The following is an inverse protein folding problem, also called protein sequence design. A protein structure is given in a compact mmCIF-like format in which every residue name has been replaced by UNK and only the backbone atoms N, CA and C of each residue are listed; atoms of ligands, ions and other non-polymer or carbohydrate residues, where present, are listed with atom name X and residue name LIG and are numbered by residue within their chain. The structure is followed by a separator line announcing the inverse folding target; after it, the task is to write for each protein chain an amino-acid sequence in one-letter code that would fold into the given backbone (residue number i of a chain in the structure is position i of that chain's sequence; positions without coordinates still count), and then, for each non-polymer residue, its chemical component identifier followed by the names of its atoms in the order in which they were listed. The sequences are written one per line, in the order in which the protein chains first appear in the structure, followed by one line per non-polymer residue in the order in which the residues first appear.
data_IF_974250392428
#
_entry.id   IF_974250392428
#
_cell.length_a   1.000
_cell.length_b   1.000
_cell.length_c   1.000
_cell.angle_alpha   90.00
_cell.angle_beta   90.00
_cell.angle_gamma   90.00
#
_symmetry.space_group_name_H-M   'P 1'
#
loop_
_entity.id
_entity.type
_entity.pdbx_description
1 polymer ?
#
# COMPACT_ATOMS: atom_id res chain seq x y z
N UNK A 1 -15.25 30.68 -38.53
CA UNK A 1 -13.73 30.61 -38.54
C UNK A 1 -13.56 29.17 -38.19
N UNK A 2 -12.77 28.61 -38.95
CA UNK A 2 -11.62 27.31 -38.98
C UNK A 2 -10.21 27.49 -38.14
N UNK A 3 -10.13 27.64 -36.74
CA UNK A 3 -8.76 28.05 -36.35
C UNK A 3 -7.90 27.30 -37.43
N UNK A 4 -6.87 28.76 -38.06
CA UNK A 4 -5.76 28.39 -38.40
C UNK A 4 -5.00 27.54 -37.70
N UNK A 5 -4.10 26.33 -38.53
CA UNK A 5 -3.63 25.12 -38.76
C UNK A 5 -2.53 25.63 -37.27
N UNK A 6 -2.11 25.59 -35.90
CA UNK A 6 -0.64 25.95 -35.49
C UNK A 6 -0.10 25.41 -36.12
N UNK A 7 1.66 26.21 -36.64
CA UNK A 7 2.76 24.95 -36.88
C UNK A 7 3.19 24.27 -36.22
N UNK A 8 4.27 23.56 -36.36
CA UNK A 8 4.81 22.67 -35.56
C UNK A 8 5.73 23.38 -34.82
N UNK A 9 6.13 24.57 -34.98
CA UNK A 9 7.15 25.46 -34.16
C UNK A 9 6.46 26.07 -32.90
N UNK A 10 5.30 26.42 -33.46
CA UNK A 10 4.20 27.43 -32.26
C UNK A 10 3.61 26.08 -31.37
N UNK A 11 3.11 25.12 -31.73
CA UNK A 11 3.15 23.78 -30.61
C UNK A 11 4.41 23.29 -30.14
N UNK A 12 5.60 23.40 -30.61
CA UNK A 12 6.33 23.10 -29.72
C UNK A 12 6.88 24.30 -28.64
N UNK A 13 6.63 25.59 -29.11
CA UNK A 13 7.06 26.62 -28.02
C UNK A 13 6.10 27.11 -27.35
N UNK A 14 4.64 26.45 -26.91
CA UNK A 14 3.40 26.37 -26.52
C UNK A 14 3.60 24.95 -25.52
N UNK A 15 4.40 24.14 -25.92
CA UNK A 15 4.58 23.18 -25.06
C UNK A 15 5.30 23.04 -23.77
N UNK A 16 6.40 24.05 -24.21
CA UNK A 16 7.47 24.13 -23.52
C UNK A 16 7.26 25.41 -22.72
N UNK A 17 6.33 26.66 -23.22
CA UNK A 17 5.69 27.30 -21.90
C UNK A 17 5.16 26.50 -20.78
N UNK A 18 3.83 25.77 -20.96
CA UNK A 18 3.42 24.80 -20.42
C UNK A 18 3.88 23.95 -19.83
N UNK A 19 5.68 23.48 -19.93
CA UNK A 19 6.55 22.46 -19.00
C UNK A 19 6.62 23.52 -18.06
N UNK A 20 7.30 24.52 -18.19
CA UNK A 20 8.19 25.56 -17.63
C UNK A 20 7.34 26.32 -16.43
N UNK A 21 6.04 26.05 -16.84
CA UNK A 21 4.41 27.19 -15.95
C UNK A 21 4.34 25.93 -14.65
N UNK A 22 4.29 24.69 -15.22
CA UNK A 22 4.24 23.40 -14.11
C UNK A 22 5.30 23.00 -13.77
N UNK A 23 6.96 22.97 -13.92
CA UNK A 23 8.31 23.01 -13.22
C UNK A 23 8.02 24.47 -11.96
N UNK A 24 7.88 25.76 -12.52
CA UNK A 24 7.38 26.90 -11.60
C UNK A 24 6.64 26.43 -10.64
N UNK A 25 5.05 25.68 -11.10
CA UNK A 25 4.29 25.81 -10.02
C UNK A 25 4.40 24.52 -9.00
N UNK A 26 5.01 23.77 -9.26
CA UNK A 26 4.93 22.14 -8.57
C UNK A 26 6.16 21.89 -8.41
N UNK A 27 6.27 21.81 -6.77
CA UNK A 27 7.50 21.45 -6.33
C UNK A 27 7.51 19.22 -6.38
N UNK A 28 6.97 18.55 -6.55
CA UNK A 28 6.53 17.34 -6.40
C UNK A 28 5.90 17.10 -8.11
N UNK A 29 7.06 16.01 -8.63
CA UNK A 29 7.15 15.58 -10.10
C UNK A 29 6.55 13.98 -9.49
N UNK A 30 6.07 13.04 -10.35
CA UNK A 30 5.68 11.62 -10.22
C UNK A 30 5.90 11.49 -11.74
N UNK A 31 6.99 10.62 -11.87
CA UNK A 31 7.16 10.12 -13.36
C UNK A 31 6.64 8.76 -13.53
N UNK A 32 6.32 8.66 -14.07
CA UNK A 32 4.89 7.05 -14.63
C UNK A 32 5.16 6.78 -16.05
N UNK A 33 5.39 5.21 -15.98
CA UNK A 33 5.16 4.54 -17.40
C UNK A 33 3.79 4.47 -17.24
N UNK A 34 3.31 4.34 -18.66
CA UNK A 34 1.82 4.61 -19.32
C UNK A 34 2.03 3.35 -20.12
N UNK A 35 2.91 2.06 -20.14
CA UNK A 35 2.68 0.94 -20.90
C UNK A 35 1.33 0.35 -20.67
N UNK A 36 0.70 -0.01 -22.05
CA UNK A 36 -0.45 -1.07 -22.05
C UNK A 36 -1.79 0.23 -21.63
N UNK A 37 -1.67 1.16 -21.27
CA UNK A 37 -2.75 2.13 -20.55
C UNK A 37 -3.46 2.57 -21.79
N UNK A 38 -4.64 1.95 -21.86
CA UNK A 38 -6.17 2.67 -22.73
C UNK A 38 -5.94 4.19 -22.82
N UNK A 39 -6.59 4.69 -24.06
CA UNK A 39 -6.87 6.56 -24.02
C UNK A 39 -7.99 6.75 -22.63
N UNK A 40 -9.16 5.57 -22.66
CA UNK A 40 -10.23 5.83 -21.59
C UNK A 40 -9.50 5.65 -20.20
N UNK A 41 -8.93 4.90 -20.31
CA UNK A 41 -8.30 4.95 -18.84
C UNK A 41 -7.66 5.95 -18.62
N UNK A 42 -6.59 6.69 -19.33
CA UNK A 42 -5.84 7.68 -18.99
C UNK A 42 -6.83 8.95 -19.08
N UNK A 43 -7.48 9.09 -19.83
CA UNK A 43 -8.84 10.13 -19.44
C UNK A 43 -9.25 9.51 -17.82
N UNK A 44 -9.97 8.72 -17.89
CA UNK A 44 -10.31 8.41 -15.84
C UNK A 44 -9.49 8.49 -15.49
N UNK A 45 -8.84 8.32 -15.20
CA UNK A 45 -6.83 8.70 -14.35
C UNK A 45 -7.23 9.95 -14.43
N UNK A 46 -6.70 11.13 -15.63
CA UNK A 46 -6.88 12.27 -15.52
C UNK A 46 -8.23 12.63 -14.74
N UNK A 47 -9.48 12.58 -14.94
CA UNK A 47 -10.71 12.87 -14.25
C UNK A 47 -10.21 12.58 -12.25
N UNK A 48 -9.47 11.55 -12.08
CA UNK A 48 -9.70 11.35 -10.64
C UNK A 48 -8.38 12.21 -9.73
N UNK A 49 -7.97 12.44 -10.35
CA UNK A 49 -6.52 13.43 -10.32
C UNK A 49 -6.69 14.69 -10.68
N UNK A 50 -7.84 15.12 -10.63
CA UNK A 50 -8.42 16.20 -11.69
C UNK A 50 -8.26 17.40 -10.25
N UNK A 51 -7.28 18.44 -9.84
CA UNK A 51 -7.84 19.20 -8.38
C UNK A 51 -6.46 19.71 -8.29
N UNK A 52 -5.84 18.37 -7.45
CA UNK A 52 -4.35 18.65 -6.87
C UNK A 52 -3.03 18.40 -7.97
N UNK A 53 -3.14 17.55 -8.83
CA UNK A 53 -2.65 16.68 -10.21
C UNK A 53 -2.83 17.07 -11.31
N UNK A 54 -1.62 17.52 -11.84
CA UNK A 54 -1.62 17.34 -13.69
C UNK A 54 -0.89 16.44 -15.05
N UNK A 55 -1.53 15.46 -15.48
CA UNK A 55 -0.98 14.90 -16.08
C UNK A 55 -0.56 15.87 -17.47
N UNK A 56 0.77 15.36 -17.44
CA UNK A 56 1.83 16.14 -18.47
C UNK A 56 2.55 14.86 -19.71
N UNK A 57 1.77 14.10 -20.52
CA UNK A 57 2.70 13.72 -21.47
C UNK A 57 3.59 14.21 -22.97
N UNK A 58 4.26 13.94 -23.31
CA UNK A 58 5.27 14.70 -24.11
C UNK A 58 5.96 13.42 -24.74
N UNK A 59 6.82 13.77 -25.64
CA UNK A 59 8.05 13.12 -26.61
C UNK A 59 9.43 13.18 -25.82
N UNK A 60 9.78 12.31 -25.08
CA UNK A 60 10.87 12.29 -24.37
C UNK A 60 11.80 13.52 -24.41
N UNK A 61 12.14 13.46 -26.18
CA UNK A 61 13.55 14.47 -26.60
C UNK A 61 13.18 15.82 -26.50
N UNK A 62 11.80 16.08 -26.12
CA UNK A 62 11.22 17.47 -25.89
C UNK A 62 11.19 17.71 -24.78
N UNK A 63 10.68 17.06 -23.80
CA UNK A 63 10.70 17.15 -22.30
C UNK A 63 12.55 17.03 -21.73
N UNK A 64 13.18 16.33 -22.32
CA UNK A 64 14.74 16.73 -22.02
C UNK A 64 15.41 18.00 -22.48
N UNK A 65 15.13 18.72 -23.56
CA UNK A 65 15.47 20.02 -24.13
C UNK A 65 15.00 20.80 -23.41
N UNK A 66 13.26 20.70 -22.93
CA UNK A 66 12.73 21.85 -22.18
C UNK A 66 13.05 21.60 -20.76
N UNK A 67 13.43 20.88 -19.89
CA UNK A 67 14.25 20.88 -18.58
C UNK A 67 15.33 21.21 -18.91
N UNK A 68 16.70 20.89 -19.75
CA UNK A 68 17.65 21.78 -20.11
C UNK A 68 17.92 22.82 -20.25
N UNK A 69 16.86 23.58 -20.75
CA UNK A 69 16.97 25.07 -20.96
C UNK A 69 15.61 25.67 -20.08
N UNK A 70 15.59 24.73 -19.20
CA UNK A 70 14.94 25.77 -17.73
C UNK A 70 16.24 25.64 -17.10
N UNK A 71 16.78 24.44 -16.83
CA UNK A 71 18.08 24.17 -15.56
C UNK A 71 19.32 25.68 -16.01
N UNK A 72 18.60 25.28 -17.53
CA UNK A 72 20.17 26.78 -17.43
C UNK A 72 19.87 27.83 -17.17
N UNK A 73 18.35 28.21 -16.53
CA UNK A 73 17.75 29.28 -16.66
C UNK A 73 17.78 29.87 -15.21
N UNK A 74 16.99 28.73 -14.28
CA UNK A 74 17.61 28.13 -12.88
C UNK A 74 18.25 28.13 -12.56
N UNK A 75 19.41 28.25 -12.76
CA UNK A 75 20.84 27.52 -12.32
C UNK A 75 20.09 26.48 -11.31
N UNK A 76 19.20 25.82 -11.32
CA UNK A 76 19.20 24.49 -10.87
C UNK A 76 19.68 22.64 -11.56
N UNK A 77 20.74 22.61 -11.23
CA UNK A 77 21.31 21.22 -11.20
C UNK A 77 20.51 19.96 -10.80
N UNK A 78 19.38 20.05 -10.02
CA UNK A 78 18.73 19.00 -9.48
C UNK A 78 18.41 18.19 -10.66
N UNK A 79 17.54 18.96 -11.42
CA UNK A 79 16.98 18.73 -12.61
C UNK A 79 17.38 18.00 -13.51
N UNK A 80 18.94 18.14 -14.06
CA UNK A 80 19.26 16.60 -14.17
C UNK A 80 19.10 15.32 -13.89
N UNK A 81 18.97 15.36 -12.56
CA UNK A 81 18.82 13.47 -12.49
C UNK A 81 17.48 13.02 -12.82
N UNK A 82 16.37 14.29 -13.26
CA UNK A 82 15.00 14.01 -14.03
C UNK A 82 15.41 13.73 -15.41
N UNK A 83 16.47 14.11 -16.16
CA UNK A 83 16.40 13.71 -17.37
C UNK A 83 16.59 12.21 -17.73
N UNK A 84 17.15 11.63 -16.73
CA UNK A 84 17.68 9.94 -16.96
C UNK A 84 16.95 9.35 -16.76
N UNK A 85 16.02 9.33 -16.18
CA UNK A 85 14.61 9.13 -15.60
C UNK A 85 13.80 9.06 -16.95
N UNK A 86 13.96 9.55 -17.82
CA UNK A 86 12.68 10.29 -19.12
C UNK A 86 13.55 8.83 -20.27
N UNK A 87 13.05 7.43 -19.65
CA UNK A 87 13.06 6.89 -20.69
C UNK A 87 12.02 5.65 -20.88
N UNK A 88 11.80 5.34 -22.46
CA UNK A 88 10.50 4.10 -22.46
C UNK A 88 9.48 5.41 -22.71
N UNK A 89 7.87 4.81 -22.36
CA UNK A 89 6.73 5.54 -22.37
C UNK A 89 6.26 6.02 -21.48
N UNK A 90 6.94 7.70 -20.92
CA UNK A 90 6.66 7.99 -19.95
C UNK A 90 5.93 9.02 -19.82
N UNK A 91 4.99 9.57 -18.56
CA UNK A 91 4.57 10.97 -18.23
C UNK A 91 4.95 10.82 -17.23
N UNK A 92 4.47 12.73 -17.11
CA UNK A 92 4.89 13.73 -15.94
C UNK A 92 3.45 14.00 -14.88
N UNK A 93 3.40 13.54 -13.73
CA UNK A 93 2.45 13.74 -13.25
C UNK A 93 2.75 15.11 -12.39
N UNK A 94 2.39 16.05 -12.22
CA UNK A 94 2.92 17.22 -11.42
C UNK A 94 1.53 17.60 -10.19
N UNK A 95 2.22 17.22 -9.31
CA UNK A 95 1.44 17.20 -7.81
C UNK A 95 1.22 18.54 -6.43
N UNK A 96 0.52 19.14 -5.79
CA UNK A 96 0.74 19.69 -4.65
C UNK A 96 0.45 19.22 -3.88
N UNK A 97 -0.43 17.80 -3.46
CA UNK A 97 -0.50 16.72 -2.11
C UNK A 97 0.51 15.90 -2.00
N UNK A 98 0.12 14.51 -1.44
CA UNK A 98 0.94 13.99 -1.10
C UNK A 98 0.96 13.12 -1.81
N UNK A 99 2.48 12.36 -1.57
CA UNK A 99 2.65 11.18 -3.07
C UNK A 99 2.50 9.90 -2.61
N UNK A 100 1.83 9.65 -1.22
CA UNK A 100 0.97 8.54 -1.32
C UNK A 100 0.02 7.96 -1.26
N UNK A 101 -0.97 9.49 -1.20
CA UNK A 101 -2.51 9.56 -1.60
C UNK A 101 -2.09 9.57 -3.29
N UNK A 102 -1.60 10.25 -4.04
CA UNK A 102 -1.72 10.07 -5.40
C UNK A 102 -1.22 8.79 -5.64
N UNK A 103 -0.62 8.13 -5.37
CA UNK A 103 -0.22 6.59 -5.77
C UNK A 103 -1.40 5.94 -5.11
N UNK A 104 -1.85 5.81 -4.31
CA UNK A 104 -3.46 5.26 -3.67
C UNK A 104 -4.38 5.33 -4.84
N UNK A 105 -4.37 6.89 -4.85
CA UNK A 105 -5.63 7.25 -6.45
C UNK A 105 -5.06 6.38 -8.09
N UNK A 106 -3.92 6.83 -8.53
CA UNK A 106 -3.76 5.98 -9.56
C UNK A 106 -3.71 4.49 -9.09
N UNK A 107 -3.40 4.11 -8.42
CA UNK A 107 -3.72 2.05 -8.10
C UNK A 107 -4.89 1.86 -7.98
N UNK A 108 -6.10 2.55 -7.44
CA UNK A 108 -7.35 2.32 -7.92
C UNK A 108 -7.86 2.15 -8.89
N UNK A 109 -7.39 3.13 -10.07
CA UNK A 109 -7.46 3.02 -11.46
C UNK A 109 -6.88 2.13 -12.61
N UNK A 110 -6.83 0.75 -12.05
CA UNK A 110 -6.13 -0.39 -12.52
C UNK A 110 -7.19 -1.04 -13.08
N UNK A 111 -7.21 -1.43 -14.67
CA UNK A 111 -8.03 -1.80 -15.42
C UNK A 111 -7.54 -3.34 -15.78
N UNK A 112 -8.13 -4.48 -15.48
CA UNK A 112 -7.93 -5.63 -16.01
C UNK A 112 -8.00 -5.68 -17.90
N UNK A 113 -7.25 -6.93 -18.06
CA UNK A 113 -6.47 -6.54 -19.23
C UNK A 113 -6.38 -8.19 -19.38
N UNK A 114 -6.35 -8.25 -21.04
CA UNK A 114 -6.60 -9.68 -21.35
C UNK A 114 -4.67 -9.61 -21.78
N UNK A 115 -4.38 -11.56 -21.12
CA UNK A 115 -3.27 -11.67 -21.66
C UNK A 115 -3.03 -11.30 -23.19
N UNK A 116 -2.18 -10.67 -24.02
CA UNK A 116 -1.51 -10.92 -25.47
C UNK A 116 -0.23 -11.64 -25.61
N UNK A 117 -0.95 -12.49 -26.44
CA UNK A 117 0.69 -13.06 -27.47
C UNK A 117 2.16 -12.59 -27.16
N UNK A 118 2.96 -13.69 -26.69
CA UNK A 118 4.31 -12.80 -26.74
C UNK A 118 4.98 -11.96 -25.69
N UNK A 119 3.89 -11.64 -24.84
CA UNK A 119 4.31 -10.92 -23.38
C UNK A 119 4.98 -11.54 -22.55
N UNK A 120 5.34 -11.07 -21.77
CA UNK A 120 6.20 -11.85 -20.47
C UNK A 120 4.77 -11.51 -19.51
N UNK A 121 4.59 -12.68 -18.69
CA UNK A 121 3.48 -12.51 -17.59
C UNK A 121 4.05 -12.29 -15.99
N UNK A 122 3.34 -11.22 -15.91
CA UNK A 122 3.85 -9.93 -14.71
C UNK A 122 3.44 -11.27 -13.40
N UNK A 123 2.54 -11.76 -13.55
CA UNK A 123 1.31 -12.40 -12.26
C UNK A 123 1.53 -13.61 -12.99
N UNK A 124 1.23 -14.98 -12.18
CA UNK A 124 0.86 -16.35 -12.15
C UNK A 124 -0.82 -16.53 -13.01
N UNK A 125 -0.61 -16.78 -13.31
CA UNK A 125 -1.75 -16.61 -13.94
C UNK A 125 -2.67 -18.57 -14.12
N UNK A 126 -3.45 -18.42 -12.88
CA UNK A 126 -4.51 -19.59 -12.94
C UNK A 126 -5.53 -19.85 -12.89
N UNK A 127 -6.65 -21.10 -13.57
CA UNK A 127 -7.87 -21.12 -14.15
C UNK A 127 -8.47 -21.79 -13.25
N UNK A 128 -9.59 -20.72 -12.91
CA UNK A 128 -9.84 -21.91 -11.14
C UNK A 128 -11.33 -22.91 -12.02
N UNK A 129 -11.47 -24.03 -11.25
CA UNK A 129 -12.36 -24.79 -11.73
C UNK A 129 -13.74 -24.46 -11.92
N UNK A 130 -14.67 -25.38 -12.69
CA UNK A 130 -15.94 -24.50 -12.83
C UNK A 130 -16.18 -24.58 -14.02
N UNK A 131 -17.81 -23.96 -14.77
CA UNK A 131 -18.37 -24.61 -16.00
C UNK A 131 -17.74 -23.39 -16.92
N UNK A 132 -17.65 -23.75 -18.02
CA UNK A 132 -16.76 -22.63 -18.52
C UNK A 132 -17.88 -22.16 -19.71
N UNK A 133 -18.98 -22.90 -19.67
CA UNK A 133 -19.91 -22.30 -20.58
C UNK A 133 -19.61 -22.66 -22.31
N UNK A 134 -18.61 -23.50 -22.51
CA UNK A 134 -18.45 -23.56 -24.01
C UNK A 134 -18.55 -24.70 -24.56
N UNK A 135 -18.99 -24.74 -25.84
CA UNK A 135 -19.56 -26.08 -26.49
C UNK A 135 -18.27 -26.92 -26.66
N UNK A 136 -18.89 -28.10 -26.53
CA UNK A 136 -18.16 -29.20 -26.48
C UNK A 136 -17.08 -29.41 -27.73
N UNK A 137 -17.62 -29.18 -29.02
CA UNK A 137 -16.26 -29.02 -30.09
C UNK A 137 -15.46 -28.36 -29.46
N UNK A 138 -15.04 -27.54 -28.44
CA UNK A 138 -13.98 -26.84 -28.25
C UNK A 138 -12.83 -27.40 -27.35
N UNK A 139 -13.48 -28.64 -26.49
CA UNK A 139 -12.30 -29.11 -25.89
C UNK A 139 -10.87 -29.33 -26.57
N UNK A 140 -11.56 -29.34 -27.23
CA UNK A 140 -9.37 -29.28 -27.87
C UNK A 140 -8.29 -28.55 -27.65
N UNK A 141 -8.96 -27.23 -27.06
CA UNK A 141 -8.19 -25.74 -26.57
C UNK A 141 -7.40 -26.08 -24.94
N UNK A 142 -8.51 -27.37 -24.34
CA UNK A 142 -8.05 -27.71 -22.83
C UNK A 142 -7.23 -28.49 -23.03
N UNK A 143 -7.64 -29.82 -23.83
CA UNK A 143 -6.32 -30.90 -23.99
C UNK A 143 -4.65 -30.34 -24.50
N UNK A 144 -4.73 -29.46 -24.94
CA UNK A 144 -3.09 -29.08 -25.71
C UNK A 144 -2.78 -28.29 -24.28
N UNK A 145 -3.40 -27.83 -23.93
CA UNK A 145 -3.18 -26.95 -22.59
C UNK A 145 -2.49 -27.84 -21.29
N UNK A 146 -3.25 -29.14 -21.63
CA UNK A 146 -3.03 -30.02 -20.42
C UNK A 146 -3.74 -29.73 -19.34
N UNK A 147 -4.90 -29.34 -19.39
CA UNK A 147 -6.05 -28.95 -18.52
C UNK A 147 -7.54 -29.95 -18.27
N UNK A 148 -7.47 -30.50 -17.15
CA UNK A 148 -8.29 -31.50 -16.91
C UNK A 148 -9.93 -31.25 -16.98
N UNK A 149 -10.08 -31.68 -17.68
CA UNK A 149 -11.48 -30.87 -18.42
C UNK A 149 -12.61 -32.08 -18.45
N UNK A 150 -13.98 -31.89 -17.88
CA UNK A 150 -15.29 -32.75 -18.51
C UNK A 150 -16.53 -32.64 -18.82
N UNK A 151 -17.25 -32.88 -19.69
CA UNK A 151 -18.41 -32.15 -20.49
C UNK A 151 -19.14 -33.00 -19.29
N UNK A 152 -20.18 -31.60 -18.79
CA UNK A 152 -21.06 -32.09 -18.33
C UNK A 152 -21.88 -31.16 -18.50
N UNK A 153 -23.91 -31.89 -18.87
CA UNK A 153 -24.46 -31.09 -19.01
C UNK A 153 -24.77 -30.32 -20.35
N UNK A 154 -23.35 -31.06 -21.53
CA UNK A 154 -23.27 -30.57 -22.59
C UNK A 154 -22.94 -29.21 -23.09
N UNK A 155 -21.68 -28.54 -21.70
CA UNK A 155 -21.25 -27.77 -21.51
C UNK A 155 -19.25 -28.53 -21.14
N UNK A 156 -18.29 -27.52 -21.19
CA UNK A 156 -17.16 -27.94 -20.67
C UNK A 156 -16.73 -27.50 -19.57
N UNK A 157 -16.41 -28.77 -18.58
CA UNK A 157 -15.88 -28.46 -16.75
C UNK A 157 -15.06 -28.37 -16.71
N UNK A 158 -13.83 -27.35 -16.37
CA UNK A 158 -12.94 -27.53 -15.66
C UNK A 158 -12.87 -28.02 -14.01
N UNK A 159 -12.10 -29.25 -14.05
CA UNK A 159 -12.29 -30.16 -12.74
C UNK A 159 -11.53 -29.37 -11.75
N UNK A 160 -10.27 -28.94 -11.96
CA UNK A 160 -9.17 -28.55 -10.65
C UNK A 160 -8.49 -27.39 -11.53
N UNK A 161 -8.55 -26.67 -10.39
CA UNK A 161 -7.37 -25.46 -10.49
C UNK A 161 -6.21 -26.13 -11.64
N UNK A 162 -5.34 -25.00 -12.72
CA UNK A 162 -4.39 -25.51 -13.26
C UNK A 162 -3.72 -23.73 -13.58
N UNK A 163 -2.26 -23.92 -12.96
CA UNK A 163 -1.50 -22.84 -13.27
C UNK A 163 -1.28 -22.72 -14.90
N UNK A 164 -1.68 -21.96 -15.57
CA UNK A 164 -1.34 -21.92 -17.25
C UNK A 164 0.26 -21.61 -17.07
N UNK A 165 0.26 -19.81 -16.47
CA UNK A 165 0.92 -19.23 -16.69
C UNK A 165 2.19 -18.86 -15.58
N UNK A 166 3.19 -19.00 -15.44
CA UNK A 166 4.25 -18.67 -14.33
C UNK A 166 4.55 -17.34 -14.75
N UNK A 167 4.98 -16.69 -13.44
CA UNK A 167 5.50 -15.09 -13.86
C UNK A 167 7.02 -15.28 -14.76
N UNK A 168 6.88 -14.79 -16.01
CA UNK A 168 8.26 -14.70 -16.67
C UNK A 168 8.24 -15.12 -17.88
N UNK A 169 6.65 -16.08 -17.94
CA UNK A 169 6.73 -16.66 -19.18
C UNK A 169 6.46 -16.26 -20.03
N UNK A 170 6.67 -16.19 -21.20
CA UNK A 170 6.01 -15.43 -22.88
C UNK A 170 4.35 -16.23 -22.81
N UNK A 171 3.46 -15.36 -22.77
CA UNK A 171 1.99 -16.07 -23.24
C UNK A 171 2.13 -16.60 -24.39
N UNK A 172 1.66 -17.61 -24.58
CA UNK A 172 1.61 -18.61 -25.84
C UNK A 172 0.00 -18.25 -26.44
N UNK A 173 -0.16 -18.46 -27.74
CA UNK A 173 -0.83 -18.01 -28.47
C UNK A 173 -2.29 -18.94 -27.81
N UNK A 174 -2.30 -20.25 -27.58
CA UNK A 174 -3.54 -21.11 -27.15
C UNK A 174 -4.27 -20.62 -25.63
N UNK A 175 -2.44 -19.73 -25.11
CA UNK A 175 -3.34 -19.56 -23.49
C UNK A 175 -3.72 -18.33 -23.47
N UNK A 176 -3.74 -17.03 -24.81
CA UNK A 176 -3.78 -16.03 -24.44
C UNK A 176 -5.84 -16.26 -25.15
N UNK A 177 -5.67 -17.28 -26.36
CA UNK A 177 -7.21 -17.67 -26.92
C UNK A 177 -7.98 -17.80 -25.64
N UNK A 178 -7.64 -18.93 -25.38
CA UNK A 178 -8.16 -19.93 -23.93
C UNK A 178 -8.94 -18.52 -22.90
N UNK A 179 -7.86 -18.38 -22.34
CA UNK A 179 -8.29 -16.75 -21.24
C UNK A 179 -9.16 -15.34 -21.87
N UNK A 180 -9.20 -15.65 -23.06
CA UNK A 180 -10.37 -14.55 -23.40
C UNK A 180 -11.33 -14.72 -23.87
N UNK A 181 -11.72 -16.30 -23.93
CA UNK A 181 -12.33 -17.09 -24.32
C UNK A 181 -13.65 -17.03 -22.50
N UNK A 182 -12.94 -17.31 -21.87
CA UNK A 182 -13.16 -17.71 -20.07
C UNK A 182 -13.57 -16.21 -19.49
N UNK A 183 -13.29 -15.44 -20.78
CA UNK A 183 -13.49 -13.87 -20.00
C UNK A 183 -12.79 -13.69 -18.70
N UNK A 184 -11.67 -14.48 -18.16
CA UNK A 184 -10.76 -14.28 -17.43
C UNK A 184 -9.72 -13.15 -17.82
N UNK A 185 -9.66 -11.82 -17.35
CA UNK A 185 -8.75 -10.84 -17.49
C UNK A 185 -7.23 -10.95 -16.70
N UNK A 186 -6.13 -11.47 -16.68
CA UNK A 186 -4.95 -12.29 -15.55
C UNK A 186 -4.44 -10.88 -15.32
N UNK A 187 -4.39 -9.83 -15.93
CA UNK A 187 -2.84 -9.00 -15.92
C UNK A 187 -3.70 -7.13 -15.48
N UNK A 188 -3.62 -7.01 -14.62
CA UNK A 188 -4.25 -5.43 -14.62
C UNK A 188 -2.79 -4.44 -15.13
N UNK A 189 -3.50 -3.46 -16.10
CA UNK A 189 -2.49 -2.43 -16.35
C UNK A 189 -3.18 -0.90 -16.00
N UNK A 190 -2.11 -0.28 -15.44
CA UNK A 190 -2.16 1.03 -14.94
C UNK A 190 -1.37 1.52 -15.02
N UNK A 191 -1.43 3.43 -14.95
CA UNK A 191 -0.18 3.86 -14.59
C UNK A 191 0.63 3.32 -13.25
N UNK A 192 2.24 3.08 -13.87
CA UNK A 192 3.39 2.56 -13.22
C UNK A 192 4.35 3.63 -12.55
N UNK A 193 4.10 3.86 -11.14
CA UNK A 193 5.38 4.83 -10.74
C UNK A 193 6.70 4.29 -10.92
N UNK A 194 7.38 5.02 -11.78
CA UNK A 194 8.73 4.68 -11.93
C UNK A 194 9.73 5.00 -11.08
N UNK A 195 9.61 6.29 -11.16
CA UNK A 195 10.58 7.32 -9.62
C UNK A 195 9.89 8.86 -9.36
N UNK A 196 9.87 9.21 -8.37
CA UNK A 196 9.12 10.35 -8.12
C UNK A 196 10.41 11.14 -7.31
N UNK A 197 10.40 12.28 -7.73
CA UNK A 197 11.25 13.59 -7.70
C UNK A 197 10.40 14.81 -6.66
N UNK A 198 10.97 15.35 -5.83
CA UNK A 198 10.55 15.91 -4.68
C UNK A 198 12.06 16.96 -4.21
N UNK A 199 11.66 18.39 -4.81
CA UNK A 199 12.63 19.41 -4.39
C UNK A 199 14.41 18.96 -4.56
N UNK A 200 14.33 18.35 -5.51
CA UNK A 200 15.71 17.80 -5.59
C UNK A 200 16.33 16.87 -5.62
N UNK A 201 15.50 15.83 -4.72
CA UNK A 201 16.31 14.40 -4.64
C UNK A 201 14.73 13.40 -5.68
N UNK A 202 15.45 11.99 -5.79
CA UNK A 202 14.81 11.43 -6.90
C UNK A 202 14.58 10.46 -5.50
N UNK A 203 13.46 9.70 -5.29
CA UNK A 203 13.26 8.39 -4.39
C UNK A 203 12.29 7.75 -5.46
N UNK A 204 12.97 6.38 -5.20
CA UNK A 204 12.29 4.70 -5.72
C UNK A 204 10.89 4.69 -5.31
N UNK A 205 9.80 3.82 -5.75
CA UNK A 205 8.84 3.87 -5.08
C UNK A 205 8.81 3.19 -4.25
N UNK A 206 10.33 1.97 -3.68
CA UNK A 206 10.00 1.17 -2.61
C UNK A 206 9.85 2.28 -1.12
N UNK A 207 10.93 3.50 -1.45
CA UNK A 207 10.66 4.55 -0.22
C UNK A 207 9.69 5.19 -0.06
N UNK A 208 8.41 4.92 -0.65
CA UNK A 208 7.07 5.50 -0.69
C UNK A 208 6.35 3.94 -0.14
N UNK A 209 6.67 2.95 -0.04
CA UNK A 209 5.75 1.97 0.51
C UNK A 209 6.24 1.79 1.91
N UNK A 210 7.32 2.35 2.43
CA UNK A 210 7.23 2.68 3.80
C UNK A 210 6.45 3.37 4.86
N UNK A 211 5.94 2.07 5.89
CA UNK A 211 4.98 2.33 6.82
C UNK A 211 5.55 3.04 7.75
N UNK A 212 4.61 3.44 9.01
CA UNK A 212 5.28 4.34 9.82
C UNK A 212 5.35 3.37 11.46
N UNK A 213 4.95 2.03 10.76
CA UNK A 213 4.98 0.30 11.92
C UNK A 213 6.41 0.41 11.48
N UNK A 214 6.77 0.19 10.22
CA UNK A 214 8.33 -0.29 10.26
C UNK A 214 9.49 0.65 10.54
N UNK A 215 9.24 2.05 10.89
CA UNK A 215 9.70 3.05 11.32
C UNK A 215 9.87 2.90 12.81
N UNK A 216 8.81 2.43 13.61
CA UNK A 216 8.74 2.21 14.84
C UNK A 216 9.31 1.06 15.39
N UNK A 217 9.16 0.04 14.23
CA UNK A 217 10.09 -1.19 14.91
C UNK A 217 11.32 -1.24 14.65
N UNK A 218 11.92 -0.24 13.68
CA UNK A 218 13.41 -0.16 13.85
C UNK A 218 13.77 0.96 14.63
N UNK A 219 12.63 1.60 14.87
CA UNK A 219 13.21 2.71 16.41
C UNK A 219 13.22 2.37 17.81
N UNK A 220 12.37 0.78 18.20
CA UNK A 220 12.10 0.33 19.24
C UNK A 220 13.70 -0.71 18.87
N UNK A 221 14.14 -1.10 18.27
CA UNK A 221 15.06 -1.79 18.04
C UNK A 221 16.45 -1.30 18.45
N UNK A 222 16.42 0.04 17.46
CA UNK A 222 17.41 0.89 17.96
C UNK A 222 17.89 1.29 19.84
N UNK A 223 16.60 1.72 20.14
CA UNK A 223 16.45 1.98 21.39
C UNK A 223 16.31 0.29 22.35
N UNK A 224 16.10 -0.69 21.88
CA UNK A 224 16.67 -2.31 22.49
C UNK A 224 17.78 -2.50 22.33
N UNK A 225 18.81 -1.82 21.51
CA UNK A 225 20.43 -1.81 21.25
C UNK A 225 20.86 -1.51 22.60
N UNK A 226 20.60 0.29 22.08
CA UNK A 226 21.62 1.50 23.33
C UNK A 226 20.66 0.59 24.58
N UNK A 227 19.78 0.07 24.87
CA UNK A 227 19.59 -0.66 26.64
C UNK A 227 20.36 -1.54 27.19
N UNK A 228 20.24 -2.30 26.18
CA UNK A 228 21.59 -3.59 26.49
C UNK A 228 22.82 -3.54 26.68
N UNK A 229 22.87 -2.23 25.86
CA UNK A 229 24.86 -1.71 25.75
C UNK A 229 24.95 -0.78 26.98
N UNK A 230 23.86 -0.43 27.19
CA UNK A 230 23.92 0.49 28.59
C UNK A 230 24.20 -0.34 30.10
N UNK A 231 23.35 -1.68 29.73
CA UNK A 231 23.37 -2.84 30.77
C UNK A 231 24.59 -3.21 30.96
N UNK A 232 25.19 -3.84 29.82
CA UNK A 232 26.44 -4.11 29.63
C UNK A 232 27.49 -3.78 29.99
N UNK A 233 27.13 -1.99 30.13
CA UNK A 233 28.60 -1.58 30.81
C UNK A 233 28.42 -0.89 31.89
N UNK A 234 27.19 -1.29 32.61
CA UNK A 234 26.83 -0.79 33.73
C UNK A 234 26.47 0.13 34.38
N UNK A 235 26.53 1.66 33.29
CA UNK A 235 26.26 2.77 33.01
C UNK A 235 24.81 2.85 33.11
N UNK A 236 24.10 4.06 34.32
CA UNK A 236 22.86 4.51 34.48
C UNK A 236 22.51 5.41 33.15
N UNK A 237 21.94 4.91 32.42
CA UNK A 237 21.05 5.56 31.26
C UNK A 237 19.85 5.22 32.33
N UNK A 238 18.84 6.42 31.60
CA UNK A 238 16.86 6.89 32.32
C UNK A 238 16.67 5.15 31.39
N UNK A 239 17.35 4.51 30.55
CA UNK A 239 16.42 3.25 29.92
C UNK A 239 17.42 2.49 30.71
N UNK A 240 18.44 2.10 31.01
CA UNK A 240 18.49 1.24 32.08
C UNK A 240 18.87 1.19 33.09
N UNK A 241 18.31 2.09 33.88
CA UNK A 241 18.29 2.32 35.46
C UNK A 241 17.53 1.15 35.93
N UNK A 242 16.22 1.06 35.54
CA UNK A 242 14.94 0.00 36.01
C UNK A 242 15.49 -0.94 35.99
N UNK A 243 16.53 -1.38 34.50
CA UNK A 243 17.19 -3.04 33.99
C UNK A 243 17.91 -3.57 35.32
N UNK A 244 19.05 -2.44 35.33
CA UNK A 244 20.10 -2.54 36.19
C UNK A 244 19.61 -3.53 37.59
N UNK A 245 18.57 -2.73 38.19
CA UNK A 245 18.14 -2.86 39.50
C UNK A 245 17.56 -4.56 39.65
N UNK A 246 16.88 -4.53 38.27
CA UNK A 246 15.95 -6.09 38.06
C UNK A 246 16.82 -7.00 37.98
N UNK A 247 17.80 -6.76 37.67
CA UNK A 247 18.89 -8.13 37.13
C UNK A 247 19.50 -8.17 38.37
N UNK A 248 20.00 -7.23 39.08
CA UNK A 248 20.65 -7.59 40.32
C UNK A 248 19.61 -8.45 41.57
N UNK A 249 18.26 -7.98 41.46
CA UNK A 249 17.24 -9.02 42.05
C UNK A 249 17.17 -10.50 41.25
N UNK A 250 17.27 -10.66 39.89
CA UNK A 250 17.21 -11.60 39.42
C UNK A 250 18.45 -12.46 39.77
N UNK A 251 19.41 -12.18 39.70
CA UNK A 251 20.64 -12.99 40.10
C UNK A 251 20.46 -13.18 42.01
N UNK A 252 20.57 -12.55 42.69
CA UNK A 252 19.84 -12.95 44.13
C UNK A 252 19.07 -13.95 44.03
N UNK A 253 17.97 -13.56 43.37
CA UNK A 253 16.58 -14.49 43.33
C UNK A 253 16.81 -15.89 42.88
N UNK A 254 18.00 -15.99 41.35
CA UNK A 254 18.18 -17.27 41.23
C UNK A 254 19.15 -18.17 42.18
N UNK A 255 19.69 -17.30 43.15
CA UNK A 255 20.25 -18.28 44.19
C UNK A 255 19.72 -18.71 45.04
N UNK A 256 19.15 -17.96 45.67
CA UNK A 256 17.93 -18.42 46.57
C UNK A 256 17.13 -19.74 46.04
N UNK A 257 16.57 -19.45 44.78
CA UNK A 257 15.40 -20.52 44.81
C UNK A 257 16.64 -21.89 44.49
N UNK A 258 18.17 -21.52 43.92
CA UNK A 258 18.71 -22.95 43.99
C UNK A 258 18.88 -24.12 45.15
N UNK A 259 19.26 -22.78 45.70
CA UNK A 259 19.69 -23.00 47.32
C UNK A 259 19.01 -23.46 48.42
N UNK A 260 17.69 -23.40 47.99
CA UNK A 260 16.49 -23.56 49.11
C UNK A 260 16.49 -22.47 49.83
N UNK A 261 17.03 -21.16 50.04
CA UNK A 261 16.77 -20.51 50.95
C UNK A 261 15.74 -19.45 51.03
N UNK A 262 15.23 -19.91 51.96
CA UNK A 262 13.77 -18.89 52.26
C UNK A 262 14.13 -17.27 52.67
N UNK A 263 13.79 -16.14 52.25
CA UNK A 263 13.59 -14.87 52.16
C UNK A 263 12.28 -14.27 51.97
N UNK A 264 11.51 -13.42 52.33
CA UNK A 264 9.89 -13.07 51.97
C UNK A 264 9.77 -12.53 50.72
N UNK A 265 10.91 -11.91 49.94
CA UNK A 265 10.54 -11.72 48.51
C UNK A 265 10.70 -13.06 47.77
N UNK A 266 11.73 -13.91 48.13
CA UNK A 266 12.01 -15.15 46.90
C UNK A 266 10.95 -15.96 47.38
N UNK A 267 9.88 -15.92 48.27
CA UNK A 267 9.08 -16.70 48.89
C UNK A 267 7.82 -16.79 47.95
N UNK A 268 7.75 -15.68 47.56
CA UNK A 268 6.14 -15.27 46.74
C UNK A 268 6.66 -16.03 45.30
N UNK A 269 7.88 -15.50 44.75
CA UNK A 269 8.60 -16.30 43.63
C UNK A 269 8.63 -17.85 43.66
N UNK A 270 9.09 -18.53 44.80
CA UNK A 270 8.64 -20.21 44.67
C UNK A 270 7.63 -20.47 44.92
N UNK A 271 6.87 -19.96 45.04
CA UNK A 271 5.06 -20.00 45.35
C UNK A 271 4.72 -19.58 44.17
N UNK A 272 5.13 -19.03 42.70
CA UNK A 272 4.86 -18.45 41.69
C UNK A 272 5.32 -19.80 40.97
N UNK A 273 6.56 -20.40 41.12
CA UNK A 273 6.86 -20.74 40.44
C UNK A 273 6.29 -22.45 40.66
N UNK A 274 5.88 -22.86 41.83
CA UNK A 274 5.17 -24.20 42.04
C UNK A 274 3.66 -23.92 41.58
N UNK A 275 3.57 -23.15 41.86
CA UNK A 275 1.43 -22.84 41.32
C UNK A 275 1.50 -21.90 40.46
N UNK A 276 1.91 -21.76 38.70
CA UNK A 276 1.60 -20.85 37.91
C UNK A 276 0.23 -20.76 38.15
N UNK A 277 -0.74 -21.95 38.25
CA UNK A 277 -2.34 -20.90 38.24
C UNK A 277 -2.77 -20.02 39.33
N UNK A 278 -2.60 -20.09 40.41
CA UNK A 278 -3.23 -19.31 41.52
C UNK A 278 -2.86 -17.72 40.80
N UNK A 279 -1.92 -17.30 40.11
CA UNK A 279 -1.55 -16.02 39.75
C UNK A 279 -1.99 -15.68 38.25
N UNK A 280 -2.83 -16.98 37.44
CA UNK A 280 -3.38 -16.82 36.08
C UNK A 280 -4.65 -15.93 36.50
N UNK A 281 -5.32 -16.20 37.36
CA UNK A 281 -6.34 -15.67 37.29
C UNK A 281 -6.15 -13.79 37.92
N UNK A 282 -4.73 -13.15 38.77
CA UNK A 282 -4.40 -12.10 39.00
C UNK A 282 -4.12 -11.11 36.94
N UNK A 283 -3.91 -12.02 36.26
CA UNK A 283 -3.36 -11.99 35.01
C UNK A 283 -4.37 -11.55 33.86
N UNK A 284 -5.58 -12.45 34.09
CA UNK A 284 -6.97 -12.39 33.50
C UNK A 284 -8.00 -10.93 34.18
N UNK A 285 -7.36 -10.68 35.36
CA UNK A 285 -8.18 -9.56 36.03
C UNK A 285 -7.63 -8.64 35.34
N UNK A 286 -6.55 -8.17 35.11
CA UNK A 286 -5.23 -7.37 34.70
C UNK A 286 -6.02 -7.56 33.03
N UNK A 287 -6.35 -7.94 32.34
CA UNK A 287 -6.89 -8.30 31.10
C UNK A 287 -8.30 -7.92 30.79
N UNK A 288 -8.97 -7.60 32.01
CA UNK A 288 -10.68 -6.96 31.83
C UNK A 288 -10.19 -5.62 32.13
N UNK A 289 -9.33 -5.21 32.81
CA UNK A 289 -9.26 -3.43 33.30
C UNK A 289 -8.51 -2.47 31.76
N UNK A 290 -8.68 -3.26 30.79
CA UNK A 290 -7.84 -2.64 29.32
C UNK A 290 -9.30 -2.49 28.57
N UNK A 291 -10.56 -3.09 28.54
CA UNK A 291 -11.73 -3.63 27.70
C UNK A 291 -12.92 -2.39 28.08
N UNK A 292 -12.56 -2.44 29.59
CA UNK A 292 -14.08 -1.24 30.02
C UNK A 292 -13.80 -0.03 29.36
N UNK A 293 -12.39 0.74 28.99
CA UNK A 293 -12.71 1.97 28.95
C UNK A 293 -12.75 2.59 27.88
N UNK A 294 -13.23 1.61 26.55
CA UNK A 294 -13.76 2.24 25.18
C UNK A 294 -15.33 1.68 24.99
N UNK A 295 -16.45 1.49 25.81
CA UNK A 295 -17.30 1.17 25.81
C UNK A 295 -18.68 2.10 26.66
N UNK A 296 -17.95 2.99 27.50
CA UNK A 296 -18.54 4.31 28.54
C UNK A 296 -18.35 5.36 27.87
N UNK A 297 -18.14 6.10 26.85
CA UNK A 297 -17.54 7.25 26.32
C UNK A 297 -18.87 7.11 24.92
N UNK A 298 -19.66 6.10 24.93
CA UNK A 298 -20.62 6.78 24.01
C UNK A 298 -22.55 6.21 24.40
N UNK A 299 -22.75 6.62 25.84
CA UNK A 299 -24.23 6.13 26.50
C UNK A 299 -24.35 7.39 27.14
N UNK A 300 -23.44 8.48 27.35
CA UNK A 300 -24.77 9.69 27.37
C UNK A 300 -24.33 11.18 26.73
N UNK A 301 -25.50 10.96 25.57
CA UNK A 301 -26.08 11.83 25.35
C UNK A 301 -27.58 11.22 24.14
N UNK A 302 -28.26 11.07 25.54
CA UNK A 302 -29.95 10.84 24.86
C UNK A 302 -30.77 10.54 26.45
N UNK A 303 -31.21 11.51 26.99
CA UNK A 303 -32.20 11.56 27.72
C UNK A 303 -32.43 12.74 28.62
N UNK A 304 -32.87 13.66 27.62
CA UNK A 304 -33.59 14.73 28.40
C UNK A 304 -34.83 14.77 27.26
N UNK A 305 -35.94 14.59 28.00
CA UNK A 305 -37.09 13.90 26.90
C UNK A 305 -37.94 12.85 27.38
N UNK A 306 -39.18 13.10 28.55
CA UNK A 306 -40.38 12.55 28.20
C UNK A 306 -41.03 12.55 29.67
N UNK A 307 -41.83 13.70 29.93
CA UNK A 307 -42.90 13.68 30.72
C UNK A 307 -44.18 13.05 30.47
N UNK A 308 -44.12 12.05 31.27
CA UNK A 308 -45.59 11.11 31.39
C UNK A 308 -46.65 11.85 31.80
N UNK A 309 -47.60 11.84 31.57
CA UNK A 309 -49.04 12.73 32.29
C UNK A 309 -49.63 11.69 32.92
N UNK A 310 -49.73 11.91 34.08
CA UNK A 310 -50.69 11.19 34.66
C UNK A 310 -51.76 12.37 35.73
N UNK A 311 -52.76 13.30 35.19
CA UNK A 311 -53.85 13.85 35.24
C UNK A 311 -54.31 13.77 37.06
N UNK A 312 -54.23 14.81 37.56
CA UNK A 312 -55.25 15.80 38.26
C UNK A 312 -54.94 17.04 37.94
N UNK A 313 -56.38 17.36 37.67
CA UNK A 313 -57.15 18.51 37.78
C UNK A 313 -57.09 19.33 38.95
N UNK A 314 -56.88 20.49 39.23
CA UNK A 314 -57.48 21.46 39.78
C UNK A 314 -57.25 23.24 39.41
N UNK A 315 -58.21 23.58 38.98
CA UNK A 315 -58.81 25.18 39.00
C UNK A 315 -57.95 25.89 40.14
N UNK A 316 -57.35 26.80 39.49
CA UNK A 316 -57.80 28.43 41.00
C UNK A 316 -56.56 29.30 41.00
N UNK A 317 -56.62 30.88 39.88
CA UNK A 317 -56.68 31.77 40.77
C UNK A 317 -54.78 31.89 41.50
N UNK A 318 -54.01 32.80 40.38
CA UNK A 318 -53.23 34.01 40.15
C UNK A 318 -52.13 34.54 39.30
#
# INVERSE_FOLDING_TARGET
MVAAKQTRAERKSAYDKKLCQLLDEYTKVLIASADNVGSKQLQDIRKGIRGDSVVLMGKNTLIRRCIKVYAEKTHNNDLEKLERLLVGNVGLIFTKGDLKEVREEIAKYKVGAPARVGLIAPIDVVVPPGNTGLDPSQTSFFQVLNIPTKINKGTVEIITAVDLIMKGNKVGSSEAALLSKLGIRPFSYGLVITNVYDNGSVFSPEVLDLTDDDLVEKFATGVSMVASLSLALSYPTIAAAPHLFINGYKNVLAVAVETDYSYPHADQIKEYLKDPSKFAVAATVAAVDSDAASVAALKEEEDLGEQSDGDLGLSLFD
#
